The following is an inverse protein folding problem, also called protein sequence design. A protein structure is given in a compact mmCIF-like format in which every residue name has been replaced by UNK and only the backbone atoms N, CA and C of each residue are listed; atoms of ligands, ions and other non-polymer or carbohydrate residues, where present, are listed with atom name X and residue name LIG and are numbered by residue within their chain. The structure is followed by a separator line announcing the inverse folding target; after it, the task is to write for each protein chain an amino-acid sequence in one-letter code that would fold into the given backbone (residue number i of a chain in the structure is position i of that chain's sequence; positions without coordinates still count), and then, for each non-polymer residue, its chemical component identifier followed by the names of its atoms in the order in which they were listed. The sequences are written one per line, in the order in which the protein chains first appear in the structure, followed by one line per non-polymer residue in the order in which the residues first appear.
data_IF_003169781788
#
_entry.id   IF_003169781788
#
_cell.length_a   1.000
_cell.length_b   1.000
_cell.length_c   1.000
_cell.angle_alpha   90.00
_cell.angle_beta   90.00
_cell.angle_gamma   90.00
#
_symmetry.space_group_name_H-M   'P 1'
#
loop_
_entity.id
_entity.type
_entity.pdbx_description
1 polymer ?
#
# COMPACT_ATOMS: atom_id res chain seq x y z
N UNK A 1 -9.37 12.18 -44.95
CA UNK A 1 -9.73 11.21 -43.80
C UNK A 1 -8.28 10.75 -44.44
N UNK A 2 -7.30 10.30 -43.46
CA UNK A 2 -7.11 9.94 -42.00
C UNK A 2 -5.93 10.35 -42.10
N UNK A 3 -4.90 11.52 -41.73
CA UNK A 3 -3.63 11.35 -41.41
C UNK A 3 -3.49 11.69 -39.81
N UNK A 4 -3.45 11.19 -39.04
CA UNK A 4 -4.11 11.34 -37.73
C UNK A 4 -3.48 9.72 -37.06
N UNK A 5 -1.55 9.72 -36.22
CA UNK A 5 -1.55 8.84 -34.68
C UNK A 5 -1.55 7.51 -35.09
N UNK A 6 -0.87 6.72 -35.91
CA UNK A 6 -0.61 5.51 -35.71
C UNK A 6 1.68 5.64 -35.00
N UNK A 7 1.83 5.67 -34.68
CA UNK A 7 3.43 5.52 -33.92
C UNK A 7 4.39 6.60 -32.99
N UNK A 8 3.50 6.78 -32.02
CA UNK A 8 4.36 7.43 -30.94
C UNK A 8 4.01 6.52 -29.40
N UNK A 9 3.61 5.23 -29.10
CA UNK A 9 3.12 4.09 -28.25
C UNK A 9 3.42 2.63 -28.57
N UNK A 10 4.50 2.46 -29.92
CA UNK A 10 4.44 0.96 -30.14
C UNK A 10 6.53 0.90 -30.34
N UNK A 11 6.80 0.92 -29.09
CA UNK A 11 8.02 0.53 -28.55
C UNK A 11 7.54 -1.02 -28.16
N UNK A 12 8.16 -1.74 -29.04
CA UNK A 12 7.38 -3.27 -28.98
C UNK A 12 7.85 -3.97 -27.46
N UNK A 13 7.27 -4.25 -27.04
CA UNK A 13 6.78 -4.53 -25.61
C UNK A 13 8.12 -5.36 -25.47
N UNK A 14 8.42 -6.44 -26.36
CA UNK A 14 9.90 -7.18 -26.50
C UNK A 14 10.61 -6.62 -26.17
N UNK A 15 11.21 -5.22 -26.41
CA UNK A 15 12.26 -4.26 -26.15
C UNK A 15 11.77 -4.12 -25.25
N UNK A 16 11.10 -3.49 -24.48
CA UNK A 16 11.18 -2.94 -23.50
C UNK A 16 11.22 -3.89 -22.15
N UNK A 17 11.01 -5.44 -22.20
CA UNK A 17 11.21 -6.54 -21.76
C UNK A 17 12.56 -6.85 -21.57
N UNK A 18 13.15 -6.96 -22.80
CA UNK A 18 14.70 -6.93 -22.87
C UNK A 18 15.68 -6.26 -22.20
N UNK A 19 14.74 -4.90 -22.33
CA UNK A 19 16.02 -4.05 -21.25
C UNK A 19 15.91 -4.49 -20.16
N UNK A 20 14.78 -4.59 -19.69
CA UNK A 20 14.76 -4.65 -18.00
C UNK A 20 15.39 -6.16 -18.00
N UNK A 21 15.28 -7.34 -18.09
CA UNK A 21 16.29 -8.34 -18.58
C UNK A 21 17.45 -7.78 -17.86
N UNK A 22 17.95 -6.96 -18.75
CA UNK A 22 19.36 -6.49 -19.18
C UNK A 22 19.70 -5.57 -17.57
N UNK A 23 19.11 -4.76 -17.55
CA UNK A 23 19.04 -4.61 -16.02
C UNK A 23 19.31 -5.02 -15.11
N UNK A 24 18.10 -5.86 -14.80
CA UNK A 24 18.04 -6.60 -14.11
C UNK A 24 19.24 -7.45 -13.70
N UNK A 25 19.72 -7.76 -15.02
CA UNK A 25 21.49 -8.65 -14.27
C UNK A 25 22.27 -7.61 -14.25
N UNK A 26 22.92 -6.75 -14.39
CA UNK A 26 22.81 -5.66 -13.83
C UNK A 26 22.96 -5.75 -12.78
N UNK A 27 21.94 -5.07 -12.00
CA UNK A 27 21.87 -5.03 -10.55
C UNK A 27 22.65 -6.23 -9.87
N UNK A 28 21.66 -7.45 -10.23
CA UNK A 28 22.31 -8.94 -9.65
C UNK A 28 23.86 -8.84 -9.57
N UNK A 29 24.93 -8.23 -10.70
CA UNK A 29 26.08 -8.55 -10.83
C UNK A 29 26.51 -7.61 -9.87
N UNK A 30 26.35 -6.21 -9.87
CA UNK A 30 26.61 -5.07 -8.90
C UNK A 30 26.69 -5.61 -6.96
N UNK A 31 25.25 -6.06 -7.13
CA UNK A 31 24.63 -6.88 -5.75
C UNK A 31 25.52 -7.79 -4.82
N UNK A 32 26.16 -8.82 -6.04
CA UNK A 32 27.09 -9.83 -5.80
C UNK A 32 28.69 -8.95 -5.28
N UNK A 33 28.63 -8.25 -6.37
CA UNK A 33 30.42 -7.74 -6.23
C UNK A 33 29.94 -6.71 -4.45
N UNK A 34 28.97 -5.68 -4.17
CA UNK A 34 28.92 -5.39 -2.72
C UNK A 34 28.03 -6.40 -1.94
N UNK A 35 28.62 -7.74 -1.18
CA UNK A 35 27.54 -7.99 0.11
C UNK A 35 27.35 -7.47 1.08
N UNK A 36 25.94 -7.32 1.78
CA UNK A 36 24.98 -6.34 2.49
C UNK A 36 25.35 -7.71 4.08
N UNK A 37 25.88 -8.49 4.34
CA UNK A 37 25.74 -9.12 4.93
C UNK A 37 27.32 -8.85 5.67
N UNK A 38 28.11 -8.18 5.21
CA UNK A 38 29.45 -8.38 5.96
C UNK A 38 29.53 -7.04 6.81
N UNK A 39 30.83 -6.03 6.47
CA UNK A 39 30.63 -5.02 8.25
C UNK A 39 29.83 -3.55 8.43
N UNK A 40 28.63 -3.74 7.71
CA UNK A 40 27.74 -3.28 7.22
C UNK A 40 26.32 -4.31 6.76
N UNK A 41 25.12 -4.27 8.24
CA UNK A 41 24.12 -4.74 8.27
C UNK A 41 23.22 -4.07 7.09
N UNK A 42 23.08 -4.50 5.98
CA UNK A 42 22.42 -3.20 5.33
C UNK A 42 21.34 -4.22 4.08
N UNK A 43 20.90 -5.34 4.83
CA UNK A 43 19.96 -6.35 4.27
C UNK A 43 18.48 -5.95 4.34
N UNK A 44 17.77 -6.15 3.40
CA UNK A 44 16.41 -6.11 3.87
C UNK A 44 15.77 -6.81 5.03
N UNK A 45 15.32 -5.98 5.93
CA UNK A 45 14.30 -6.76 7.62
C UNK A 45 13.56 -7.95 6.64
N UNK A 46 13.96 -9.17 7.49
CA UNK A 46 13.27 -10.23 7.30
C UNK A 46 11.77 -9.92 7.64
N UNK A 47 11.18 -10.70 6.77
CA UNK A 47 9.46 -10.82 7.19
C UNK A 47 9.17 -11.61 8.43
N UNK A 48 8.66 -11.63 9.18
CA UNK A 48 8.28 -12.68 10.49
C UNK A 48 7.23 -13.57 9.95
N UNK A 49 7.61 -14.45 10.35
CA UNK A 49 7.16 -16.04 10.05
C UNK A 49 5.25 -15.81 10.18
N UNK A 50 5.40 -15.38 11.10
CA UNK A 50 3.72 -15.26 11.36
C UNK A 50 3.01 -14.60 10.42
N UNK A 51 3.72 -13.45 10.01
CA UNK A 51 2.98 -12.21 9.27
C UNK A 51 3.08 -13.16 7.75
N UNK A 52 4.13 -14.01 7.33
CA UNK A 52 4.43 -14.62 6.35
C UNK A 52 3.48 -15.80 6.10
N UNK A 53 3.31 -16.54 7.25
CA UNK A 53 2.04 -17.65 7.36
C UNK A 53 0.69 -16.56 6.88
N UNK A 54 0.50 -16.11 7.57
CA UNK A 54 -1.03 -14.85 7.24
C UNK A 54 -1.14 -14.19 5.64
N UNK A 55 0.03 -14.01 5.34
CA UNK A 55 0.13 -13.05 3.60
C UNK A 55 -0.55 -14.01 2.61
N UNK A 56 -1.08 -13.38 1.47
CA UNK A 56 -1.78 -14.22 0.46
C UNK A 56 -0.28 -14.36 -0.58
N UNK A 57 -0.18 -15.57 -1.25
CA UNK A 57 0.36 -15.18 -2.55
C UNK A 57 0.94 -14.62 -2.83
N UNK A 58 -0.17 -13.59 -3.70
CA UNK A 58 0.44 -12.26 -3.93
C UNK A 58 0.53 -11.44 -3.58
N UNK A 59 0.48 -11.09 -2.08
CA UNK A 59 1.33 -10.35 -1.12
C UNK A 59 2.38 -10.56 -0.78
N UNK A 60 2.90 -12.19 -0.84
CA UNK A 60 3.92 -12.37 -0.99
C UNK A 60 5.34 -11.83 -2.07
N UNK A 61 4.67 -11.98 -3.08
CA UNK A 61 4.88 -11.85 -4.68
C UNK A 61 5.70 -10.41 -4.47
N UNK A 62 4.68 -9.94 -4.25
CA UNK A 62 4.49 -8.45 -4.14
C UNK A 62 5.55 -7.78 -3.19
N UNK A 63 5.80 -8.74 -2.19
CA UNK A 63 6.77 -8.06 -0.85
C UNK A 63 8.42 -8.11 -1.40
N UNK A 64 8.49 -9.19 -2.09
CA UNK A 64 9.69 -10.10 -2.85
C UNK A 64 10.16 -8.76 -3.46
N UNK A 65 9.43 -8.17 -4.28
CA UNK A 65 9.76 -7.15 -5.02
C UNK A 65 10.41 -5.45 -4.27
N UNK A 66 9.63 -5.32 -3.23
CA UNK A 66 10.20 -4.58 -2.06
C UNK A 66 11.50 -4.84 -1.29
N UNK A 67 11.57 -6.07 -1.20
CA UNK A 67 12.71 -6.73 -0.41
C UNK A 67 14.08 -6.61 -1.72
N UNK A 68 13.76 -7.28 -2.88
CA UNK A 68 14.44 -6.78 -4.22
C UNK A 68 15.26 -5.39 -4.26
N UNK A 69 14.44 -4.44 -4.33
CA UNK A 69 14.78 -2.95 -4.36
C UNK A 69 15.27 -2.79 -3.09
N UNK A 70 14.92 -3.02 -2.08
CA UNK A 70 15.82 -2.68 -0.71
C UNK A 70 16.80 -2.76 -0.25
N UNK A 71 17.28 -4.54 -1.32
CA UNK A 71 18.45 -5.24 -1.63
C UNK A 71 19.65 -4.08 -2.11
N UNK A 72 18.81 -3.74 -2.99
CA UNK A 72 19.66 -2.68 -4.44
C UNK A 72 20.05 -1.88 -3.69
N UNK A 73 19.28 -0.91 -2.33
CA UNK A 73 19.71 -0.13 -1.92
C UNK A 73 20.79 -0.35 -0.74
N UNK A 74 21.07 -1.64 -0.31
CA UNK A 74 21.72 -1.91 0.87
C UNK A 74 22.84 -1.85 -0.22
N UNK A 75 23.08 -2.71 -0.85
CA UNK A 75 24.42 -3.14 -1.96
C UNK A 75 24.90 -1.69 -2.01
N UNK A 76 24.18 -0.87 -2.33
CA UNK A 76 24.64 0.91 -2.75
C UNK A 76 25.60 1.74 -1.42
N UNK A 77 24.53 0.85 -0.74
CA UNK A 77 24.98 1.82 0.54
C UNK A 77 26.49 1.04 1.04
N UNK A 78 26.82 -0.02 1.11
CA UNK A 78 27.97 -0.82 0.89
C UNK A 78 29.09 -0.42 0.09
N UNK A 79 28.75 0.02 -1.38
CA UNK A 79 29.76 0.42 -2.02
C UNK A 79 30.00 1.82 -2.00
N UNK A 80 29.35 2.72 -1.54
CA UNK A 80 29.40 4.28 -0.98
C UNK A 80 30.49 3.86 0.49
N UNK A 81 30.08 3.36 0.99
CA UNK A 81 30.95 2.96 2.44
C UNK A 81 32.48 2.45 2.32
N UNK A 82 32.78 1.83 1.33
CA UNK A 82 33.75 1.26 0.65
C UNK A 82 34.34 2.30 0.08
N UNK A 83 33.85 3.14 -0.73
CA UNK A 83 33.96 4.46 -1.41
C UNK A 83 34.93 5.35 -0.37
N UNK A 84 34.19 5.96 0.92
CA UNK A 84 34.47 6.70 1.72
C UNK A 84 35.17 5.60 2.04
N UNK A 85 35.52 4.84 2.55
CA UNK A 85 36.74 4.11 3.32
C UNK A 85 37.96 4.29 2.80
N UNK A 86 37.95 4.02 1.73
CA UNK A 86 39.41 4.24 0.47
C UNK A 86 39.28 5.37 0.40
N UNK A 87 39.08 6.71 0.88
CA UNK A 87 39.43 8.32 0.38
C UNK A 87 39.58 8.93 2.33
N UNK A 88 38.97 7.75 3.00
CA UNK A 88 39.67 7.99 4.34
C UNK A 88 41.14 7.54 4.50
N UNK A 89 41.66 6.97 3.56
CA UNK A 89 42.60 5.90 3.64
C UNK A 89 44.25 6.93 2.73
N UNK A 90 43.34 8.47 2.12
CA UNK A 90 44.24 9.10 1.30
C UNK A 90 44.62 10.11 2.16
N UNK A 91 45.70 11.02 1.67
CA UNK A 91 46.28 12.45 2.65
C UNK A 91 44.73 13.51 2.70
N UNK A 92 44.67 13.71 3.63
CA UNK A 92 43.24 15.00 3.81
C UNK A 92 44.08 15.96 3.08
N UNK A 93 42.66 16.61 1.76
CA UNK A 93 42.94 17.56 1.06
C UNK A 93 41.70 18.08 1.04
N UNK A 94 41.58 19.42 0.57
CA UNK A 94 40.10 19.83 0.19
C UNK A 94 39.34 19.05 -0.45
N UNK A 95 39.75 18.26 -1.94
CA UNK A 95 39.06 17.31 -2.42
C UNK A 95 38.72 16.22 -1.82
N UNK A 96 39.05 15.38 -1.15
CA UNK A 96 38.88 14.44 -0.34
C UNK A 96 37.89 14.57 0.64
N UNK A 97 38.02 15.89 1.49
CA UNK A 97 37.07 16.54 2.19
C UNK A 97 35.60 16.99 1.56
N UNK A 98 35.51 17.22 0.07
CA UNK A 98 34.33 17.60 -0.54
C UNK A 98 33.86 16.33 -1.24
N UNK A 99 34.43 15.54 -1.36
CA UNK A 99 34.08 14.16 -1.96
C UNK A 99 33.29 13.31 -0.30
N UNK A 100 34.00 13.23 0.74
CA UNK A 100 33.11 13.14 1.66
C UNK A 100 32.00 13.43 1.82
N UNK A 101 31.88 14.96 2.01
CA UNK A 101 30.72 15.22 1.86
C UNK A 101 29.68 15.03 1.31
N UNK A 102 29.73 15.32 0.02
CA UNK A 102 28.95 14.65 -1.09
C UNK A 102 28.62 12.97 -0.87
N UNK A 103 29.54 12.08 -0.95
CA UNK A 103 29.38 10.60 -0.22
C UNK A 103 28.37 10.86 1.04
N UNK A 104 28.84 11.59 1.60
CA UNK A 104 28.49 11.30 3.38
C UNK A 104 26.59 11.56 3.50
N UNK A 105 26.71 12.79 2.81
CA UNK A 105 24.93 12.87 1.84
C UNK A 105 24.12 12.36 1.17
N UNK A 106 24.78 11.19 -0.01
CA UNK A 106 24.12 10.31 -0.59
C UNK A 106 24.20 9.80 0.81
N UNK A 107 24.85 8.72 1.32
CA UNK A 107 25.11 7.71 2.41
C UNK A 107 23.51 8.31 2.99
N UNK A 108 23.32 9.24 3.49
CA UNK A 108 22.08 9.36 4.59
C UNK A 108 20.75 9.56 3.56
N UNK A 109 20.74 10.07 2.27
CA UNK A 109 19.76 10.06 1.52
C UNK A 109 19.24 8.21 1.00
N UNK A 110 20.23 7.27 0.88
CA UNK A 110 20.24 5.53 0.56
C UNK A 110 19.76 5.22 1.81
N UNK A 111 20.61 5.37 2.88
CA UNK A 111 19.74 4.90 4.26
C UNK A 111 18.68 5.55 4.31
N UNK A 112 18.04 6.75 4.35
CA UNK A 112 17.02 7.26 4.01
C UNK A 112 16.02 6.14 3.90
N UNK A 113 16.01 6.36 2.04
CA UNK A 113 15.15 5.29 1.30
C UNK A 113 14.75 3.86 1.63
N UNK A 114 15.87 3.32 2.24
CA UNK A 114 16.01 2.07 2.81
C UNK A 114 15.50 1.87 3.77
N UNK A 115 15.31 2.52 4.91
CA UNK A 115 14.47 2.97 6.02
C UNK A 115 12.86 2.81 5.82
N UNK A 116 12.47 3.87 4.80
CA UNK A 116 11.43 3.91 3.88
C UNK A 116 10.83 2.88 3.19
N UNK A 117 11.55 2.10 2.65
CA UNK A 117 11.38 0.82 1.83
C UNK A 117 10.48 -0.17 3.25
N UNK A 118 11.12 -0.25 4.49
CA UNK A 118 10.69 -1.01 5.38
C UNK A 118 9.64 -0.57 5.82
N UNK A 119 9.45 0.72 6.27
CA UNK A 119 7.94 2.03 6.02
C UNK A 119 6.60 1.13 5.32
N UNK A 120 7.39 1.34 4.10
CA UNK A 120 6.47 1.25 2.66
C UNK A 120 6.03 -0.37 2.89
N UNK A 121 6.93 -0.71 2.89
CA UNK A 121 6.43 -2.78 3.14
C UNK A 121 5.43 -2.96 4.48
N UNK A 122 5.39 -2.24 5.48
CA UNK A 122 4.74 -2.02 6.76
C UNK A 122 3.23 -1.71 6.02
N UNK A 123 3.16 -0.21 5.47
CA UNK A 123 1.86 -0.28 4.83
C UNK A 123 0.78 -0.71 4.12
N UNK A 124 2.10 -2.00 3.36
CA UNK A 124 1.12 -2.71 2.06
C UNK A 124 0.77 -4.14 2.95
N UNK A 125 0.97 -4.30 3.98
CA UNK A 125 0.98 -5.50 4.46
C UNK A 125 -0.19 -5.39 5.60
N UNK A 126 0.11 -4.11 6.54
CA UNK A 126 -1.10 -3.84 7.86
C UNK A 126 -2.73 -4.10 7.40
N UNK A 127 -3.00 -3.24 6.41
CA UNK A 127 -4.49 -4.09 5.64
C UNK A 127 -4.87 -5.24 5.33
N UNK A 128 -4.30 -5.89 5.11
CA UNK A 128 -4.54 -7.37 5.45
C UNK A 128 -4.74 -7.90 6.90
N UNK A 129 -4.34 -7.26 8.12
CA UNK A 129 -4.12 -7.94 9.26
C UNK A 129 -5.64 -7.63 9.81
N UNK A 130 -5.87 -8.79 10.89
CA UNK A 130 -7.10 -8.31 11.42
C UNK A 130 -6.91 -7.07 12.48
N UNK A 131 -7.74 -5.97 12.36
CA UNK A 131 -7.40 -4.56 12.89
C UNK A 131 -7.24 -4.19 14.64
N UNK A 132 -7.58 -5.55 15.29
CA UNK A 132 -7.18 -5.64 16.87
C UNK A 132 -5.68 -5.85 16.79
N UNK A 133 -5.09 -6.46 15.63
CA UNK A 133 -3.54 -6.23 15.52
C UNK A 133 -2.95 -5.44 15.27
N UNK A 134 -3.60 -4.20 14.45
CA UNK A 134 -2.64 -3.63 13.60
C UNK A 134 -1.81 -2.82 13.90
N UNK A 135 -2.75 -2.15 15.62
CA UNK A 135 -1.85 -1.02 16.39
C UNK A 135 -0.35 -1.80 16.95
N UNK A 136 -0.69 -2.86 17.31
CA UNK A 136 0.24 -3.77 17.98
C UNK A 136 1.31 -3.48 16.68
N UNK A 137 1.66 -3.87 15.54
CA UNK A 137 2.49 -4.21 14.50
C UNK A 137 2.43 -2.75 14.17
N UNK A 138 1.65 -1.99 14.51
CA UNK A 138 1.95 -0.26 13.81
C UNK A 138 3.42 0.61 14.72
N UNK A 139 3.28 0.32 15.85
CA UNK A 139 4.04 0.51 17.01
C UNK A 139 5.23 -0.36 17.20
N UNK A 140 5.27 -1.29 16.94
CA UNK A 140 6.85 -1.99 16.97
C UNK A 140 8.31 -1.30 16.26
N UNK A 141 8.73 -1.89 16.31
CA UNK A 141 10.00 -1.60 16.08
C UNK A 141 10.53 -2.46 14.66
N UNK A 142 11.35 -1.33 13.74
CA UNK A 142 11.93 -2.24 12.17
C UNK A 142 13.55 -2.46 13.04
N UNK A 143 13.72 -3.93 13.18
CA UNK A 143 14.64 -4.64 13.60
C UNK A 143 15.32 -5.33 12.51
N UNK A 144 16.05 -6.34 12.61
CA UNK A 144 16.22 -7.71 11.83
C UNK A 144 15.24 -8.13 10.89
N UNK A 145 13.80 -7.94 11.71
CA UNK A 145 12.41 -8.48 11.35
C UNK A 145 11.72 -7.54 11.14
N UNK A 146 10.79 -7.23 10.18
CA UNK A 146 10.20 -6.26 9.87
C UNK A 146 9.26 -5.64 10.94
N UNK A 147 8.48 -6.49 12.15
CA UNK A 147 7.69 -5.97 13.02
C UNK A 147 8.58 -6.24 14.14
N UNK A 148 9.69 -6.63 14.43
CA UNK A 148 10.73 -6.99 15.64
C UNK A 148 10.72 -8.52 16.05
N UNK A 149 11.56 -8.68 16.51
CA UNK A 149 11.80 -10.25 16.81
C UNK A 149 11.31 -10.83 17.56
N UNK A 150 10.66 -9.94 18.70
CA UNK A 150 9.39 -10.23 19.62
C UNK A 150 7.83 -9.98 19.45
N UNK A 151 7.79 -10.04 17.95
CA UNK A 151 6.39 -10.33 17.54
C UNK A 151 5.58 -11.19 18.24
N UNK A 152 6.06 -12.83 17.98
CA UNK A 152 5.28 -13.88 18.43
C UNK A 152 4.98 -13.23 20.14
N UNK A 153 5.98 -13.01 20.90
CA UNK A 153 5.46 -12.63 22.27
C UNK A 153 4.31 -11.82 22.76
N UNK A 154 4.61 -10.46 22.00
CA UNK A 154 3.35 -9.43 21.99
C UNK A 154 1.90 -9.65 21.09
N UNK A 155 1.85 -10.65 20.40
CA UNK A 155 0.73 -12.12 19.80
C UNK A 155 -0.11 -12.85 20.69
N UNK A 156 1.27 -13.62 21.79
CA UNK A 156 0.47 -14.17 22.01
C UNK A 156 -0.06 -13.49 23.55
N UNK A 157 0.79 -12.50 24.54
CA UNK A 157 0.27 -11.69 24.98
C UNK A 157 -1.02 -10.62 24.93
N UNK A 158 -1.21 -10.21 23.48
CA UNK A 158 -2.61 -9.91 23.58
C UNK A 158 -3.62 -10.44 23.46
N UNK A 159 -3.10 -12.13 22.75
CA UNK A 159 -4.26 -12.67 22.82
C UNK A 159 -4.46 -13.01 24.33
N UNK A 160 -3.68 -13.16 25.13
CA UNK A 160 -4.37 -13.59 26.51
C UNK A 160 -5.17 -12.39 27.42
N UNK A 161 -4.58 -11.49 27.02
CA UNK A 161 -4.99 -10.09 27.74
C UNK A 161 -6.58 -9.98 26.89
N UNK A 162 -6.82 -10.43 25.73
CA UNK A 162 -8.52 -10.11 24.92
C UNK A 162 -9.08 -10.95 26.27
N UNK A 163 -8.79 -12.37 26.62
CA UNK A 163 -9.51 -13.55 27.11
C UNK A 163 -9.76 -13.20 28.82
N UNK A 164 -8.75 -12.24 29.18
CA UNK A 164 -9.14 -11.44 30.11
C UNK A 164 -10.02 -10.48 30.67
N UNK A 165 -9.62 -9.84 28.90
CA UNK A 165 -10.68 -8.67 29.10
C UNK A 165 -12.50 -9.28 29.03
N UNK A 166 -12.13 -10.26 28.36
CA UNK A 166 -13.64 -11.03 27.72
C UNK A 166 -14.39 -11.48 29.53
N UNK A 167 -13.38 -12.07 30.34
CA UNK A 167 -13.48 -11.95 31.29
C UNK A 167 -14.08 -11.14 32.56
N UNK A 168 -13.13 -10.00 32.57
CA UNK A 168 -14.32 -8.94 33.41
C UNK A 168 -14.99 -8.43 32.87
N UNK A 169 -15.44 -8.01 31.47
CA UNK A 169 -16.31 -7.86 31.07
C UNK A 169 -17.66 -8.36 31.45
N UNK A 170 -18.65 -7.53 32.54
CA UNK A 170 -20.14 -8.40 32.42
C UNK A 170 -20.52 -8.64 31.24
N UNK A 171 -20.95 -10.16 31.00
CA UNK A 171 -21.73 -11.03 30.42
C UNK A 171 -23.34 -10.07 30.66
N UNK A 172 -23.09 -9.19 29.87
CA UNK A 172 -24.81 -9.48 29.43
C UNK A 172 -25.37 -10.19 28.77
N UNK A 173 -25.75 -11.41 29.93
CA UNK A 173 -27.12 -12.45 29.27
C UNK A 173 -27.80 -11.64 28.40
N UNK A 174 -27.57 -11.79 27.59
CA UNK A 174 -28.97 -11.60 26.14
C UNK A 174 -29.60 -12.82 26.42
N UNK A 175 -30.38 -12.31 27.58
CA UNK A 175 -31.71 -13.31 27.83
C UNK A 175 -32.64 -13.93 26.43
N UNK A 176 -31.87 -14.63 26.13
CA UNK A 176 -32.79 -14.99 24.44
C UNK A 176 -34.08 -15.61 25.23
N UNK A 177 -35.26 -14.64 24.88
CA UNK A 177 -36.84 -14.90 25.18
C UNK A 177 -36.62 -16.46 24.52
N UNK A 178 -37.26 -17.70 24.93
CA UNK A 178 -37.51 -18.67 24.48
C UNK A 178 -38.89 -18.27 23.84
N UNK A 179 -38.90 -18.16 22.13
CA UNK A 179 -39.70 -18.41 21.02
C UNK A 179 -40.94 -19.19 21.89
N UNK A 180 -42.25 -19.09 22.68
CA UNK A 180 -43.59 -19.86 22.56
C UNK A 180 -43.80 -20.21 21.36
N UNK A 181 -43.76 -21.57 20.95
CA UNK A 181 -44.13 -22.09 20.08
C UNK A 181 -45.78 -22.33 20.39
N UNK A 182 -46.61 -21.15 20.11
CA UNK A 182 -48.17 -21.35 20.22
C UNK A 182 -48.29 -21.80 18.98
N UNK A 183 -48.85 -23.22 18.80
CA UNK A 183 -49.82 -23.77 18.15
C UNK A 183 -51.10 -23.64 18.66
N UNK A 184 -51.90 -23.04 17.53
CA UNK A 184 -53.78 -22.91 18.05
C UNK A 184 -53.88 -21.75 17.26
N UNK A 185 -54.28 -22.22 16.39
CA UNK A 185 -56.03 -21.71 15.84
C UNK A 185 -56.90 -20.71 16.68
N UNK A 186 -57.60 -19.89 15.55
CA UNK A 186 -58.02 -19.35 16.14
C UNK A 186 -58.94 -18.67 14.44
N UNK A 187 -59.96 -19.36 13.88
CA UNK A 187 -60.63 -19.11 13.03
C UNK A 187 -61.03 -17.09 13.32
N UNK A 188 -61.28 -16.34 12.70
CA UNK A 188 -62.52 -15.42 12.22
C UNK A 188 -62.35 -14.76 11.11
N UNK A 189 -63.26 -15.10 10.33
CA UNK A 189 -63.96 -14.32 9.15
C UNK A 189 -63.39 -13.64 8.05
N UNK A 190 -63.63 -14.33 6.88
CA UNK A 190 -63.40 -13.83 5.29
C UNK A 190 -64.82 -13.35 5.39
N UNK A 191 -64.44 -11.82 4.80
CA UNK A 191 -65.04 -11.19 3.93
C UNK A 191 -64.94 -11.01 2.24
N UNK A 192 -66.13 -11.77 1.61
CA UNK A 192 -65.90 -11.37 0.06
C UNK A 192 -67.03 -10.51 0.04
N UNK A 193 -67.02 -9.19 -0.85
CA UNK A 193 -68.13 -8.64 -1.47
C UNK A 193 -66.89 -8.32 -2.88
N UNK A 194 -66.82 -8.65 -3.68
CA UNK A 194 -68.23 -8.49 -5.21
C UNK A 194 -69.03 -7.93 -5.51
N UNK A 195 -68.24 -7.63 -7.36
CA UNK A 195 -68.94 -6.12 -8.19
C UNK A 195 -68.26 -5.28 -8.36
N UNK A 196 -68.03 -5.17 -10.00
CA UNK A 196 -67.98 -5.68 -11.18
C UNK A 196 -67.04 -5.09 -12.33
N UNK A 197 -67.89 -6.07 -13.27
CA UNK A 197 -66.63 -5.60 -14.70
C UNK A 197 -66.89 -4.41 -15.52
N UNK A 198 -65.88 -3.75 -16.05
CA UNK A 198 -66.23 -3.65 -17.76
C UNK A 198 -65.18 -3.28 -18.02
N UNK A 199 -64.78 -4.12 -19.29
CA UNK A 199 -64.09 -4.11 -20.55
C UNK A 199 -63.49 -2.17 -20.85
N UNK A 200 -62.50 -1.74 -21.65
CA UNK A 200 -61.72 -2.54 -22.54
C UNK A 200 -61.16 -1.18 -22.94
N UNK A 201 -59.36 -1.25 -23.21
CA UNK A 201 -58.78 -0.69 -24.66
C UNK A 201 -57.45 -0.56 -24.43
N UNK A 202 -56.64 -1.18 -24.87
CA UNK A 202 -55.60 -1.02 -26.04
C UNK A 202 -54.29 -0.31 -25.41
N UNK A 203 -53.02 -0.95 -26.05
CA UNK A 203 -51.55 -0.34 -26.12
C UNK A 203 -50.87 -0.77 -24.75
N UNK A 204 -49.56 -1.41 -25.48
CA UNK A 204 -48.36 -1.98 -24.70
C UNK A 204 -47.41 -0.70 -24.38
N UNK A 205 -46.31 -0.91 -24.45
CA UNK A 205 -45.79 -2.52 -23.59
C UNK A 205 -44.53 -2.12 -22.77
N UNK A 206 -44.16 -2.91 -21.58
CA UNK A 206 -42.90 -3.48 -20.83
C UNK A 206 -42.51 -2.68 -20.16
N UNK A 207 -42.07 -2.66 -18.90
CA UNK A 207 -41.08 -2.56 -17.56
C UNK A 207 -39.41 -1.75 -18.24
N UNK A 208 -39.71 -0.55 -17.25
CA UNK A 208 -38.21 -0.27 -16.54
C UNK A 208 -38.10 -0.75 -15.43
N UNK A 209 -36.94 -1.03 -15.33
CA UNK A 209 -36.30 -1.34 -13.77
C UNK A 209 -35.88 0.67 -13.67
N UNK A 210 -36.44 1.28 -13.09
CA UNK A 210 -35.56 2.74 -11.90
C UNK A 210 -33.86 2.01 -11.45
N UNK A 211 -33.21 2.06 -12.24
CA UNK A 211 -32.13 2.55 -12.34
C UNK A 211 -31.75 4.35 -11.37
N UNK A 212 -30.87 4.61 -10.41
CA UNK A 212 -31.01 5.39 -9.75
C UNK A 212 -29.96 6.55 -10.08
N UNK A 213 -29.74 6.99 -11.58
CA UNK A 213 -29.03 7.74 -12.01
C UNK A 213 -28.17 8.73 -11.51
N UNK A 214 -26.63 8.26 -11.22
CA UNK A 214 -25.66 9.54 -10.41
C UNK A 214 -26.07 11.00 -10.98
N UNK A 215 -26.21 11.82 -10.75
CA UNK A 215 -26.06 13.17 -10.92
C UNK A 215 -24.62 13.60 -11.07
N UNK A 216 -24.40 13.40 -12.75
CA UNK A 216 -23.32 14.57 -13.08
C UNK A 216 -23.57 15.58 -13.68
N UNK A 217 -23.85 16.70 -13.40
CA UNK A 217 -23.59 18.02 -13.95
C UNK A 217 -22.62 19.09 -13.27
N UNK A 218 -21.79 19.59 -13.42
CA UNK A 218 -21.75 20.88 -14.22
C UNK A 218 -22.09 22.16 -13.54
N UNK A 219 -20.60 22.65 -12.74
CA UNK A 219 -20.97 24.47 -12.94
C UNK A 219 -19.74 24.96 -13.88
N UNK A 220 -20.15 25.47 -15.12
CA UNK A 220 -18.90 26.33 -15.55
C UNK A 220 -20.10 27.88 -15.26
N UNK A 221 -18.92 29.11 -15.05
CA UNK A 221 -18.70 30.22 -15.65
C UNK A 221 -17.49 30.71 -14.76
N UNK A 222 -16.94 31.62 -15.49
CA UNK A 222 -16.68 32.97 -15.62
C UNK A 222 -15.46 33.63 -14.52
N UNK A 223 -14.14 34.06 -13.80
CA UNK A 223 -13.43 35.23 -14.23
C UNK A 223 -12.61 35.42 -14.86
N UNK A 224 -11.83 35.73 -15.52
CA UNK A 224 -10.41 35.69 -15.96
C UNK A 224 -9.76 36.79 -14.92
N UNK A 225 -8.80 36.81 -14.74
CA UNK A 225 -7.48 38.23 -14.26
C UNK A 225 -6.57 38.32 -15.72
N UNK A 226 -6.32 39.79 -15.78
CA UNK A 226 -5.84 40.50 -17.11
C UNK A 226 -4.19 40.43 -16.65
N UNK A 227 -3.70 40.62 -17.84
CA UNK A 227 -2.40 40.53 -18.10
C UNK A 227 -1.63 41.90 -17.54
N UNK A 228 -0.57 41.43 -16.60
CA UNK A 228 0.35 42.66 -15.97
C UNK A 228 1.04 42.94 -16.91
N UNK A 229 1.75 43.73 -17.61
CA UNK A 229 2.89 44.81 -18.08
C UNK A 229 3.32 45.67 -17.39
N UNK A 230 4.88 44.92 -16.61
CA UNK A 230 5.80 45.96 -16.22
C UNK A 230 7.03 45.89 -17.04
N UNK A 231 7.83 46.76 -17.73
CA UNK A 231 8.51 46.79 -18.42
C UNK A 231 9.94 47.49 -17.03
N UNK A 232 10.95 46.74 -16.85
CA UNK A 232 12.03 47.22 -16.40
C UNK A 232 12.88 48.45 -17.24
N UNK A 233 12.81 49.89 -17.35
CA UNK A 233 13.75 50.41 -17.60
C UNK A 233 14.33 51.48 -17.11
N UNK A 234 16.11 51.56 -16.74
CA UNK A 234 16.97 51.89 -15.96
C UNK A 234 16.73 53.55 -16.50
N UNK A 235 17.24 54.17 -15.03
CA UNK A 235 18.43 55.47 -15.35
C UNK A 235 17.77 56.43 -13.96
N UNK A 236 18.81 56.49 -13.00
CA UNK A 236 19.86 57.39 -13.28
C UNK A 236 21.27 57.34 -11.68
#
# INVERSE_FOLDING_TARGET
MNWMRKGLYEGDEEDDKKREEEESKLREEIMKKFPRGGALQAEAPKLNPEVLAYMSVTAKSRDKHFVSSQNALGSAIVAMGEAISLILELEEDEASSILLHFLGNAGKLLAGLHYQQSVTRRAFILPGIEEKYRDLLRKSDITSELFGKDLFKRLKYTKSLGKVVEDLTPHQQSKKYPKTSNWGNRRSLQRKSKGHSQQAQKSGPQRSLRFKDRQRNTYSNKHAPTRSTRSYRYNR
#
